data_IF_326324869841
#
_entry.id   IF_326324869841
#
_cell.length_a   1.000
_cell.length_b   1.000
_cell.length_c   1.000
_cell.angle_alpha   90.00
_cell.angle_beta   90.00
_cell.angle_gamma   90.00
#
_symmetry.space_group_name_H-M   'P 1'
#
loop_
_entity.id
_entity.type
_entity.pdbx_description
1 polymer ?
2 non-polymer ?
3 non-polymer ?
4 water ?
#
# COMPACT_ATOMS: atom_id res chain seq x y z
N UNK A 1 -10.79 -15.98 11.45
CA UNK A 1 -10.63 -16.56 12.83
C UNK A 1 -9.27 -16.15 13.32
N UNK A 2 -8.27 -16.97 13.05
CA UNK A 2 -6.89 -16.63 13.38
C UNK A 2 -6.55 -15.94 12.07
N UNK A 3 -6.62 -14.61 12.09
CA UNK A 3 -6.41 -13.81 10.89
C UNK A 3 -5.10 -13.88 10.12
N UNK A 4 -3.97 -13.88 10.82
CA UNK A 4 -2.67 -13.94 10.16
C UNK A 4 -1.72 -14.85 10.93
N UNK A 5 -1.88 -16.18 10.76
CA UNK A 5 -1.03 -17.15 11.45
C UNK A 5 0.48 -17.05 11.23
N UNK A 6 0.91 -16.62 10.05
CA UNK A 6 2.34 -16.52 9.76
C UNK A 6 2.93 -15.13 10.02
N UNK A 7 2.11 -14.20 10.48
CA UNK A 7 2.60 -12.86 10.73
C UNK A 7 3.32 -12.65 12.04
N UNK A 8 4.33 -11.78 12.03
CA UNK A 8 5.05 -11.49 13.26
C UNK A 8 4.21 -10.49 14.03
N UNK A 9 4.83 -9.72 14.90
CA UNK A 9 4.07 -8.72 15.63
C UNK A 9 4.88 -7.43 15.69
N UNK A 10 4.69 -6.60 14.67
CA UNK A 10 5.32 -5.30 14.46
C UNK A 10 4.97 -4.29 15.54
N UNK A 11 5.80 -3.25 15.65
CA UNK A 11 5.57 -2.19 16.61
C UNK A 11 4.73 -1.12 15.92
N UNK A 12 4.75 -1.14 14.59
CA UNK A 12 4.00 -0.17 13.80
C UNK A 12 3.77 -0.69 12.38
N UNK A 13 2.54 -0.55 11.91
CA UNK A 13 2.19 -0.96 10.56
C UNK A 13 1.58 0.25 9.86
N UNK A 14 2.29 0.77 8.86
CA UNK A 14 1.82 1.93 8.10
C UNK A 14 1.16 1.45 6.81
N UNK A 15 -0.11 1.79 6.65
CA UNK A 15 -0.87 1.39 5.47
C UNK A 15 -0.97 2.56 4.50
N UNK A 16 -0.15 2.52 3.46
CA UNK A 16 -0.12 3.57 2.45
C UNK A 16 -1.07 3.29 1.30
N UNK A 17 -1.57 4.37 0.70
CA UNK A 17 -2.44 4.26 -0.45
C UNK A 17 -2.34 5.61 -1.16
N UNK A 18 -2.72 5.62 -2.44
CA UNK A 18 -2.66 6.85 -3.20
C UNK A 18 -2.81 6.57 -4.69
N UNK A 19 -3.46 7.49 -5.39
CA UNK A 19 -3.65 7.34 -6.83
C UNK A 19 -2.31 7.41 -7.55
N UNK A 20 -2.26 6.82 -8.74
CA UNK A 20 -1.04 6.79 -9.53
C UNK A 20 -0.48 8.18 -9.83
N UNK A 21 0.83 8.24 -10.06
CA UNK A 21 1.53 9.48 -10.38
C UNK A 21 1.36 10.58 -9.34
N UNK A 22 1.26 10.19 -8.07
CA UNK A 22 1.08 11.16 -6.99
C UNK A 22 2.30 11.26 -6.06
N UNK A 23 3.30 10.42 -6.30
CA UNK A 23 4.50 10.45 -5.47
C UNK A 23 4.51 9.45 -4.32
N UNK A 24 3.60 8.48 -4.35
CA UNK A 24 3.55 7.49 -3.28
C UNK A 24 4.83 6.66 -3.17
N UNK A 25 5.36 6.20 -4.30
CA UNK A 25 6.59 5.40 -4.28
C UNK A 25 7.76 6.24 -3.77
N UNK A 26 7.76 7.52 -4.10
CA UNK A 26 8.81 8.41 -3.65
C UNK A 26 8.79 8.42 -2.12
N UNK A 27 7.59 8.53 -1.56
CA UNK A 27 7.43 8.56 -0.10
C UNK A 27 7.84 7.25 0.58
N UNK A 28 7.31 6.13 0.11
CA UNK A 28 7.63 4.85 0.73
C UNK A 28 9.11 4.47 0.63
N UNK A 29 9.74 4.73 -0.52
CA UNK A 29 11.15 4.39 -0.65
C UNK A 29 12.04 5.30 0.20
N UNK A 30 11.62 6.55 0.38
CA UNK A 30 12.39 7.49 1.19
C UNK A 30 12.37 7.02 2.65
N UNK A 31 11.20 6.58 3.10
CA UNK A 31 11.04 6.10 4.47
C UNK A 31 11.90 4.87 4.74
N UNK A 32 11.86 3.90 3.84
CA UNK A 32 12.66 2.69 4.04
C UNK A 32 14.15 3.04 4.03
N UNK A 33 14.54 3.94 3.13
CA UNK A 33 15.94 4.35 3.04
C UNK A 33 16.45 4.93 4.34
N UNK A 34 15.70 5.88 4.89
CA UNK A 34 16.07 6.55 6.14
C UNK A 34 16.10 5.62 7.34
N UNK A 35 15.17 4.67 7.38
CA UNK A 35 15.08 3.74 8.51
C UNK A 35 16.01 2.53 8.41
N UNK A 36 16.23 2.05 7.19
CA UNK A 36 17.08 0.89 7.00
C UNK A 36 16.21 -0.34 6.79
N UNK A 37 16.64 -1.22 5.88
CA UNK A 37 15.88 -2.43 5.57
C UNK A 37 15.66 -3.35 6.76
N UNK A 38 16.57 -3.33 7.73
CA UNK A 38 16.43 -4.18 8.91
C UNK A 38 15.44 -3.61 9.92
N UNK A 39 15.15 -2.32 9.80
CA UNK A 39 14.21 -1.68 10.70
C UNK A 39 12.83 -1.62 10.04
N UNK A 40 12.82 -1.28 8.76
CA UNK A 40 11.58 -1.13 8.01
C UNK A 40 11.47 -2.06 6.81
N UNK A 41 10.32 -2.71 6.68
CA UNK A 41 10.06 -3.61 5.57
C UNK A 41 8.94 -3.03 4.72
N UNK A 42 9.08 -3.11 3.40
CA UNK A 42 8.05 -2.61 2.50
C UNK A 42 7.32 -3.83 1.96
N UNK A 43 6.02 -3.88 2.21
CA UNK A 43 5.18 -5.00 1.78
C UNK A 43 4.23 -4.55 0.68
N UNK A 44 4.13 -5.36 -0.37
CA UNK A 44 3.26 -5.04 -1.50
C UNK A 44 2.21 -6.10 -1.75
N UNK A 45 0.94 -5.71 -1.65
CA UNK A 45 -0.18 -6.61 -1.89
C UNK A 45 -0.14 -7.13 -3.33
N UNK A 46 0.51 -6.39 -4.21
CA UNK A 46 0.62 -6.79 -5.61
C UNK A 46 1.52 -8.02 -5.76
N UNK A 47 2.37 -8.26 -4.77
CA UNK A 47 3.26 -9.40 -4.83
C UNK A 47 2.48 -10.70 -4.84
N UNK A 48 1.70 -10.97 -3.79
CA UNK A 48 0.91 -12.20 -3.73
C UNK A 48 -0.14 -12.27 -4.83
N UNK A 49 -0.61 -11.11 -5.29
CA UNK A 49 -1.60 -11.08 -6.36
C UNK A 49 -1.00 -11.76 -7.58
N UNK A 50 0.20 -11.33 -7.95
CA UNK A 50 0.90 -11.89 -9.10
C UNK A 50 1.27 -13.35 -8.88
N UNK A 51 1.89 -13.64 -7.73
CA UNK A 51 2.31 -15.00 -7.42
C UNK A 51 1.16 -16.00 -7.40
N UNK A 52 0.10 -15.67 -6.67
CA UNK A 52 -1.04 -16.56 -6.56
C UNK A 52 -1.83 -16.70 -7.85
N UNK A 53 -1.98 -15.60 -8.58
CA UNK A 53 -2.71 -15.63 -9.84
C UNK A 53 -2.05 -16.64 -10.76
N UNK A 54 -0.85 -16.26 -11.19
CA UNK A 54 -0.08 -17.08 -12.08
C UNK A 54 -0.07 -18.53 -11.59
N UNK A 55 -0.01 -18.73 -10.28
CA UNK A 55 0.01 -20.08 -9.70
C UNK A 55 -1.25 -20.89 -9.96
N UNK A 56 -2.40 -20.32 -9.60
CA UNK A 56 -3.68 -21.00 -9.80
C UNK A 56 -4.03 -21.11 -11.27
N UNK A 57 -3.06 -20.79 -12.13
CA UNK A 57 -3.26 -20.83 -13.57
C UNK A 57 -2.18 -21.65 -14.26
N UNK A 58 -1.46 -22.45 -13.49
CA UNK A 58 -0.38 -23.20 -14.11
C UNK A 58 0.76 -22.21 -14.08
N UNK A 59 1.49 -22.20 -12.97
CA UNK A 59 2.56 -21.23 -12.83
C UNK A 59 3.98 -21.69 -12.61
N UNK A 60 4.68 -20.75 -12.01
CA UNK A 60 6.05 -20.73 -11.60
C UNK A 60 6.21 -19.30 -11.11
N UNK A 61 6.44 -19.11 -9.81
CA UNK A 61 6.75 -17.80 -9.23
C UNK A 61 5.90 -16.54 -9.05
N UNK A 62 6.66 -15.48 -8.74
CA UNK A 62 6.21 -14.12 -8.47
C UNK A 62 5.24 -13.49 -9.48
N UNK A 70 -2.23 -6.04 -24.84
CA UNK A 70 -1.07 -6.81 -25.25
C UNK A 70 -0.02 -6.94 -24.15
N UNK A 71 -0.20 -7.93 -23.28
CA UNK A 71 0.73 -8.18 -22.18
C UNK A 71 0.46 -7.39 -20.90
N UNK A 72 -0.63 -6.64 -20.91
CA UNK A 72 -1.02 -5.80 -19.78
C UNK A 72 -2.53 -5.53 -19.86
N UNK A 73 -3.25 -6.53 -20.35
CA UNK A 73 -4.71 -6.50 -20.41
C UNK A 73 -4.86 -7.68 -19.47
N UNK A 74 -3.70 -8.32 -19.28
CA UNK A 74 -3.50 -9.45 -18.40
C UNK A 74 -3.52 -8.86 -17.00
N UNK A 75 -3.04 -7.62 -16.90
CA UNK A 75 -3.03 -6.90 -15.64
C UNK A 75 -4.48 -6.82 -15.19
N UNK A 76 -5.37 -6.57 -16.14
CA UNK A 76 -6.80 -6.47 -15.87
C UNK A 76 -7.34 -7.84 -15.46
N UNK A 77 -6.85 -8.90 -16.10
CA UNK A 77 -7.27 -10.26 -15.77
C UNK A 77 -6.95 -10.51 -14.30
N UNK A 78 -5.71 -10.20 -13.92
CA UNK A 78 -5.27 -10.38 -12.55
C UNK A 78 -6.12 -9.57 -11.57
N UNK A 79 -6.44 -8.33 -11.95
CA UNK A 79 -7.25 -7.49 -11.08
C UNK A 79 -8.63 -8.11 -10.88
N UNK A 80 -9.26 -8.54 -11.97
CA UNK A 80 -10.58 -9.16 -11.89
C UNK A 80 -10.52 -10.43 -11.04
N UNK A 81 -9.46 -11.21 -11.24
CA UNK A 81 -9.27 -12.45 -10.49
C UNK A 81 -9.07 -12.12 -9.01
N UNK A 82 -8.22 -11.14 -8.74
CA UNK A 82 -7.94 -10.74 -7.37
C UNK A 82 -9.16 -10.20 -6.65
N UNK A 83 -10.02 -9.50 -7.37
CA UNK A 83 -11.23 -8.95 -6.77
C UNK A 83 -12.18 -10.07 -6.35
N UNK A 84 -12.26 -11.12 -7.16
CA UNK A 84 -13.13 -12.25 -6.84
C UNK A 84 -12.64 -12.93 -5.55
N UNK A 85 -11.33 -13.08 -5.42
CA UNK A 85 -10.76 -13.70 -4.24
C UNK A 85 -10.99 -12.80 -3.03
N UNK A 86 -10.71 -11.52 -3.20
CA UNK A 86 -10.85 -10.54 -2.13
C UNK A 86 -12.27 -10.35 -1.59
N UNK A 87 -13.26 -10.44 -2.47
CA UNK A 87 -14.65 -10.27 -2.06
C UNK A 87 -15.13 -11.35 -1.10
N UNK A 88 -14.60 -12.56 -1.27
CA UNK A 88 -14.99 -13.67 -0.41
C UNK A 88 -14.02 -13.84 0.76
N UNK A 89 -12.81 -13.32 0.60
CA UNK A 89 -11.76 -13.45 1.60
C UNK A 89 -10.90 -12.19 1.58
N UNK A 90 -11.36 -11.12 2.26
CA UNK A 90 -10.67 -9.83 2.33
C UNK A 90 -9.18 -9.90 2.66
N UNK A 91 -8.79 -10.87 3.48
CA UNK A 91 -7.39 -10.99 3.86
C UNK A 91 -6.56 -11.94 3.01
N UNK A 92 -7.14 -12.45 1.93
CA UNK A 92 -6.43 -13.39 1.07
C UNK A 92 -5.02 -12.95 0.71
N UNK A 93 -4.85 -11.68 0.34
CA UNK A 93 -3.53 -11.20 -0.03
C UNK A 93 -2.80 -10.61 1.16
N UNK A 94 -3.55 -10.01 2.09
CA UNK A 94 -2.94 -9.42 3.28
C UNK A 94 -2.15 -10.45 4.09
N UNK A 95 -2.74 -11.63 4.29
CA UNK A 95 -2.10 -12.71 5.04
C UNK A 95 -0.77 -13.13 4.44
N UNK A 96 -0.67 -13.03 3.12
CA UNK A 96 0.53 -13.42 2.41
C UNK A 96 1.69 -12.43 2.46
N UNK A 97 1.40 -11.13 2.58
CA UNK A 97 2.49 -10.16 2.64
C UNK A 97 3.11 -10.03 4.03
N UNK A 98 2.37 -10.40 5.08
CA UNK A 98 2.89 -10.28 6.44
C UNK A 98 3.64 -11.52 6.93
N UNK A 99 3.65 -12.57 6.13
CA UNK A 99 4.32 -13.81 6.52
C UNK A 99 5.84 -13.70 6.61
N UNK A 100 6.39 -14.10 7.75
CA UNK A 100 7.83 -14.06 7.93
C UNK A 100 8.50 -12.70 7.89
N UNK A 101 7.79 -11.65 8.28
CA UNK A 101 8.38 -10.32 8.29
C UNK A 101 8.79 -10.03 9.73
N UNK A 102 10.09 -10.02 9.98
CA UNK A 102 10.60 -9.79 11.33
C UNK A 102 10.93 -8.34 11.68
N UNK A 103 10.85 -7.43 10.72
CA UNK A 103 11.15 -6.03 11.00
C UNK A 103 10.06 -5.43 11.90
N UNK A 104 10.44 -4.50 12.79
CA UNK A 104 9.49 -3.86 13.71
C UNK A 104 8.54 -2.88 13.02
N UNK A 105 8.96 -2.33 11.88
CA UNK A 105 8.12 -1.40 11.14
C UNK A 105 7.71 -2.01 9.80
N UNK A 106 6.41 -2.06 9.54
CA UNK A 106 5.91 -2.59 8.28
C UNK A 106 5.29 -1.46 7.48
N UNK A 107 5.70 -1.33 6.22
CA UNK A 107 5.14 -0.31 5.36
C UNK A 107 4.41 -0.99 4.21
N UNK A 108 3.09 -1.07 4.30
CA UNK A 108 2.31 -1.68 3.22
C UNK A 108 2.14 -0.53 2.25
N UNK A 109 2.83 -0.61 1.12
CA UNK A 109 2.81 0.48 0.16
C UNK A 109 1.63 0.60 -0.79
N UNK A 110 0.84 -0.46 -0.94
CA UNK A 110 -0.25 -0.40 -1.90
C UNK A 110 -1.66 -0.84 -1.50
N UNK A 111 -2.16 -0.39 -0.35
CA UNK A 111 -3.54 -0.75 -0.02
C UNK A 111 -4.34 0.06 -1.04
N UNK A 112 -5.46 -0.49 -1.51
CA UNK A 112 -6.27 0.18 -2.52
C UNK A 112 -7.75 0.19 -2.23
N UNK A 113 -8.17 -0.69 -1.32
CA UNK A 113 -9.58 -0.80 -0.99
C UNK A 113 -9.85 -0.67 0.51
N UNK A 114 -11.08 -0.33 0.86
CA UNK A 114 -11.44 -0.17 2.26
C UNK A 114 -11.22 -1.48 3.02
N UNK A 115 -11.48 -2.60 2.36
CA UNK A 115 -11.31 -3.90 3.00
C UNK A 115 -9.86 -4.15 3.44
N UNK A 116 -8.89 -3.60 2.71
CA UNK A 116 -7.48 -3.76 3.08
C UNK A 116 -7.23 -3.06 4.41
N UNK A 117 -7.79 -1.86 4.56
CA UNK A 117 -7.61 -1.11 5.79
C UNK A 117 -8.36 -1.80 6.94
N UNK A 118 -9.59 -2.21 6.68
CA UNK A 118 -10.39 -2.87 7.71
C UNK A 118 -9.74 -4.16 8.20
N UNK A 119 -9.17 -4.93 7.28
CA UNK A 119 -8.52 -6.19 7.67
C UNK A 119 -7.33 -5.91 8.58
N UNK A 120 -6.47 -4.97 8.19
CA UNK A 120 -5.30 -4.66 9.01
C UNK A 120 -5.67 -4.04 10.35
N UNK A 121 -6.70 -3.20 10.38
CA UNK A 121 -7.10 -2.59 11.64
C UNK A 121 -7.68 -3.63 12.60
N UNK A 122 -8.30 -4.67 12.05
CA UNK A 122 -8.87 -5.71 12.90
C UNK A 122 -7.79 -6.68 13.38
N UNK A 123 -6.87 -7.03 12.48
CA UNK A 123 -5.81 -7.98 12.81
C UNK A 123 -4.68 -7.41 13.67
N UNK A 124 -4.34 -6.14 13.45
CA UNK A 124 -3.26 -5.52 14.21
C UNK A 124 -3.67 -4.30 15.03
N UNK A 125 -4.90 -3.84 14.79
CA UNK A 125 -5.45 -2.69 15.49
C UNK A 125 -4.51 -1.71 16.18
N UNK A 126 -4.08 -2.08 17.38
CA UNK A 126 -3.20 -1.25 18.20
C UNK A 126 -1.98 -0.61 17.54
N UNK A 127 -1.41 -1.25 16.52
CA UNK A 127 -0.22 -0.70 15.89
C UNK A 127 -0.40 -0.22 14.45
N UNK A 128 -1.63 -0.19 13.97
CA UNK A 128 -1.89 0.24 12.59
C UNK A 128 -2.16 1.74 12.45
N UNK A 129 -1.58 2.33 11.41
CA UNK A 129 -1.75 3.75 11.09
C UNK A 129 -1.91 3.83 9.57
N UNK A 130 -2.93 4.54 9.09
CA UNK A 130 -3.12 4.65 7.65
C UNK A 130 -2.63 6.00 7.15
N UNK A 131 -1.93 5.98 6.02
CA UNK A 131 -1.40 7.21 5.44
C UNK A 131 -1.83 7.32 3.98
N UNK A 132 -2.51 8.40 3.65
CA UNK A 132 -2.97 8.62 2.29
C UNK A 132 -2.06 9.63 1.59
N UNK A 133 -1.66 9.31 0.36
CA UNK A 133 -0.82 10.22 -0.41
C UNK A 133 -1.74 10.79 -1.48
N UNK A 134 -1.79 12.11 -1.55
CA UNK A 134 -2.62 12.78 -2.54
C UNK A 134 -1.72 13.83 -3.19
N UNK A 135 -1.90 14.07 -4.48
CA UNK A 135 -1.07 15.06 -5.15
C UNK A 135 -1.93 16.10 -5.84
N UNK A 136 -1.41 17.32 -5.91
CA UNK A 136 -2.12 18.39 -6.60
C UNK A 136 -2.25 17.92 -8.04
N UNK A 137 -3.38 18.21 -8.67
CA UNK A 137 -3.61 17.75 -10.03
C UNK A 137 -2.51 18.12 -11.03
N UNK A 138 -1.98 19.33 -10.93
CA UNK A 138 -0.93 19.75 -11.85
C UNK A 138 0.36 18.94 -11.68
N UNK A 139 0.60 18.44 -10.47
CA UNK A 139 1.79 17.64 -10.20
C UNK A 139 1.63 16.31 -10.94
N UNK A 140 0.41 15.78 -10.95
CA UNK A 140 0.17 14.53 -11.65
C UNK A 140 0.32 14.77 -13.15
N UNK A 141 -0.15 15.92 -13.62
CA UNK A 141 -0.04 16.26 -15.03
C UNK A 141 1.42 16.35 -15.48
N UNK A 142 2.26 16.92 -14.62
CA UNK A 142 3.69 17.07 -14.93
C UNK A 142 4.31 15.69 -15.13
N UNK A 143 3.79 14.71 -14.40
CA UNK A 143 4.25 13.32 -14.46
C UNK A 143 3.70 12.61 -15.69
N UNK A 144 2.90 13.32 -16.48
CA UNK A 144 2.33 12.73 -17.68
C UNK A 144 0.97 12.10 -17.48
N UNK A 145 0.32 12.41 -16.37
CA UNK A 145 -1.00 11.86 -16.10
C UNK A 145 -2.11 12.47 -16.94
N UNK A 146 -2.98 11.62 -17.47
CA UNK A 146 -4.13 12.04 -18.26
C UNK A 146 -5.26 11.09 -17.89
N UNK A 147 -6.43 11.62 -17.54
CA UNK A 147 -7.54 10.76 -17.16
C UNK A 147 -7.72 9.68 -18.21
N UNK A 148 -7.71 8.42 -17.77
CA UNK A 148 -7.83 7.30 -18.68
C UNK A 148 -8.96 6.34 -18.32
N UNK A 149 -10.03 6.33 -19.12
CA UNK A 149 -11.17 5.44 -18.86
C UNK A 149 -10.68 4.01 -18.75
N UNK A 150 -11.19 3.27 -17.77
CA UNK A 150 -10.76 1.90 -17.59
C UNK A 150 -9.61 1.76 -16.61
N UNK A 151 -9.05 2.90 -16.21
CA UNK A 151 -7.95 2.92 -15.25
C UNK A 151 -8.25 3.89 -14.12
N UNK A 152 -8.37 5.17 -14.46
CA UNK A 152 -8.63 6.20 -13.46
C UNK A 152 -10.03 6.21 -12.88
N UNK A 153 -10.92 5.41 -13.45
CA UNK A 153 -12.28 5.32 -12.92
C UNK A 153 -12.54 3.90 -12.43
N UNK A 154 -11.48 3.09 -12.36
CA UNK A 154 -11.59 1.71 -11.91
C UNK A 154 -11.38 1.63 -10.39
N UNK A 155 -11.90 0.57 -9.77
CA UNK A 155 -11.78 0.41 -8.32
C UNK A 155 -10.34 0.37 -7.82
N UNK A 156 -9.43 -0.14 -8.64
CA UNK A 156 -8.02 -0.22 -8.25
C UNK A 156 -7.49 1.17 -7.89
N UNK A 157 -8.00 2.20 -8.57
CA UNK A 157 -7.58 3.58 -8.34
C UNK A 157 -8.56 4.41 -7.51
N UNK A 158 -9.82 4.00 -7.45
CA UNK A 158 -10.84 4.76 -6.72
C UNK A 158 -11.41 4.09 -5.48
N UNK A 159 -10.91 2.91 -5.14
CA UNK A 159 -11.41 2.19 -3.99
C UNK A 159 -11.42 2.91 -2.65
N UNK A 160 -10.58 3.93 -2.50
CA UNK A 160 -10.52 4.67 -1.25
C UNK A 160 -10.94 6.13 -1.41
N UNK A 161 -11.55 6.45 -2.54
CA UNK A 161 -11.99 7.81 -2.81
C UNK A 161 -13.09 8.31 -1.88
N UNK A 162 -13.88 7.39 -1.34
CA UNK A 162 -14.96 7.76 -0.44
C UNK A 162 -14.61 7.46 1.01
N UNK A 163 -13.33 7.25 1.27
CA UNK A 163 -12.85 6.95 2.61
C UNK A 163 -12.12 8.19 3.14
N UNK A 164 -12.45 8.61 4.36
CA UNK A 164 -11.80 9.78 4.92
C UNK A 164 -11.18 9.57 6.29
N UNK A 165 -11.31 8.37 6.85
CA UNK A 165 -10.78 8.07 8.18
C UNK A 165 -9.30 7.71 8.22
N UNK A 166 -8.48 8.42 7.46
CA UNK A 166 -7.05 8.17 7.44
C UNK A 166 -6.46 8.77 8.71
N UNK A 167 -5.33 8.24 9.15
CA UNK A 167 -4.68 8.79 10.33
C UNK A 167 -3.87 9.99 9.87
N UNK A 168 -3.21 9.84 8.72
CA UNK A 168 -2.40 10.91 8.18
C UNK A 168 -2.60 11.06 6.67
N UNK A 169 -2.41 12.28 6.19
CA UNK A 169 -2.53 12.58 4.77
C UNK A 169 -1.33 13.40 4.34
N UNK A 170 -0.62 12.92 3.31
CA UNK A 170 0.53 13.64 2.78
C UNK A 170 0.10 14.22 1.44
N UNK A 171 0.04 15.55 1.36
CA UNK A 171 -0.34 16.18 0.10
C UNK A 171 0.93 16.61 -0.62
N UNK A 172 1.17 16.00 -1.77
CA UNK A 172 2.33 16.31 -2.58
C UNK A 172 2.04 17.57 -3.40
N UNK A 173 2.80 18.62 -3.14
CA UNK A 173 2.64 19.91 -3.83
C UNK A 173 3.52 20.06 -5.06
N UNK A 174 4.27 19.01 -5.41
CA UNK A 174 5.14 19.09 -6.57
C UNK A 174 6.41 19.90 -6.31
N UNK A 175 6.77 20.04 -5.04
CA UNK A 175 7.96 20.78 -4.65
C UNK A 175 8.80 19.86 -3.75
N UNK A 176 10.01 19.54 -4.20
CA UNK A 176 10.88 18.64 -3.45
C UNK A 176 11.13 19.01 -2.00
N UNK A 177 11.40 20.28 -1.71
CA UNK A 177 11.68 20.66 -0.33
C UNK A 177 10.47 20.46 0.58
N UNK A 178 9.29 20.81 0.07
CA UNK A 178 8.07 20.66 0.85
C UNK A 178 7.80 19.20 1.21
N UNK A 179 8.03 18.29 0.26
CA UNK A 179 7.79 16.87 0.51
C UNK A 179 8.82 16.30 1.49
N UNK A 180 10.05 16.81 1.42
CA UNK A 180 11.11 16.37 2.32
C UNK A 180 10.73 16.68 3.76
N UNK A 181 10.14 17.86 3.98
CA UNK A 181 9.73 18.26 5.31
C UNK A 181 8.66 17.32 5.85
N UNK A 182 7.74 16.92 4.97
CA UNK A 182 6.66 16.01 5.36
C UNK A 182 7.27 14.64 5.70
N UNK A 183 8.26 14.24 4.91
CA UNK A 183 8.93 12.96 5.13
C UNK A 183 9.65 12.96 6.46
N UNK A 184 10.28 14.08 6.78
CA UNK A 184 11.00 14.20 8.04
C UNK A 184 10.03 14.13 9.22
N UNK A 185 8.84 14.70 9.06
CA UNK A 185 7.85 14.65 10.13
C UNK A 185 7.42 13.21 10.37
N UNK A 186 7.14 12.50 9.28
CA UNK A 186 6.71 11.11 9.37
C UNK A 186 7.80 10.22 9.96
N UNK A 187 9.04 10.43 9.52
CA UNK A 187 10.16 9.64 10.02
C UNK A 187 10.28 9.78 11.54
N UNK A 188 10.13 10.99 12.06
CA UNK A 188 10.24 11.17 13.50
C UNK A 188 9.06 10.52 14.23
N UNK A 189 7.92 10.42 13.55
CA UNK A 189 6.76 9.78 14.15
C UNK A 189 7.05 8.28 14.24
N UNK A 190 7.57 7.72 13.15
CA UNK A 190 7.91 6.31 13.10
C UNK A 190 8.96 5.95 14.14
N UNK A 191 9.97 6.80 14.27
CA UNK A 191 11.04 6.57 15.23
C UNK A 191 10.55 6.51 16.67
N UNK A 192 9.51 7.27 16.98
CA UNK A 192 8.97 7.27 18.34
C UNK A 192 8.43 5.89 18.71
N UNK A 193 8.22 5.06 17.69
CA UNK A 193 7.70 3.71 17.89
C UNK A 193 8.80 2.67 18.02
N UNK A 194 10.05 3.09 17.85
CA UNK A 194 11.19 2.19 17.95
C UNK A 194 11.95 2.36 19.26
N UNK A 195 11.52 3.32 20.08
CA UNK A 195 12.16 3.58 21.36
C UNK A 195 11.95 2.42 22.32
X LIG B 1 4.73 7.35 -7.79
X LIG B 1 5.91 7.80 -7.03
X LIG B 1 3.89 6.50 -6.92
X LIG B 1 3.96 8.52 -8.24
X LIG B 1 5.13 6.57 -8.97
X LIG C 1 1.96 20.58 3.95
X LIG C 1 2.33 19.89 5.19
X LIG C 1 1.10 19.70 3.13
X LIG C 1 1.25 21.82 4.27
X LIG C 1 3.18 20.90 3.19
X LIG D 1 8.41 13.84 -5.76
X LIG D 1 7.83 15.15 -6.38
X LIG D 1 6.54 14.88 -6.96
X LIG D 1 7.67 16.15 -5.29
X LIG D 1 8.80 15.49 -7.54
X LIG D 1 8.55 16.71 -8.51
X LIG D 1 7.25 17.33 -8.16
X LIG D 1 9.60 17.88 -8.28
X LIG E 1 3.08 13.75 6.87
X LIG E 1 2.71 14.34 8.24
X LIG E 1 3.14 15.72 8.30
X LIG E 1 1.22 14.31 8.42
X LIG E 1 3.57 13.57 9.27
X LIG E 1 3.49 13.91 10.80
X LIG E 1 2.69 15.11 10.98
X LIG E 1 2.70 12.78 11.56
#
# INVERSE_FOLDING_TARGET
GSMAPLGGAPRLVLLFSGKRKSGKDFVTEALQSRLGADVCAVLRLSGPLKEQYAQEHGLNFQRLLDTSTYKEAFRKDMIRWGEEKRQADPGFFCRKIVEGISQPIWLVSDTRRVSDIQWFREAYGAVTQTVRVVALEQSRQQRGWVFTPGVDDAESECGLDNFGDFDWVIENHGVEQRLEEQLENLIEFIRSRLKLHHHHHH
SO4 S O1 O2 O3 O4
SO4 S O1 O2 O3 O4
MPD C1 C2 O2 CM C3 C4 O4 C5
MPD C1 C2 O2 CM C3 C4 O4 C5
#
